data_IF_320662438704
#
_entry.id   IF_320662438704
#
_cell.length_a   1.000
_cell.length_b   1.000
_cell.length_c   1.000
_cell.angle_alpha   90.00
_cell.angle_beta   90.00
_cell.angle_gamma   90.00
#
_symmetry.space_group_name_H-M   'P 1'
#
loop_
_entity.id
_entity.type
_entity.pdbx_description
1 polymer ?
#
# COMPACT_ATOMS: atom_id res chain seq x y z
N UNK A 1 -7.96 -45.61 14.57
CA UNK A 1 -9.26 -44.94 14.38
C UNK A 1 -9.91 -44.03 15.18
N UNK A 2 -9.38 -42.45 15.02
CA UNK A 2 -10.07 -41.43 15.63
C UNK A 2 -9.99 -40.14 14.56
N UNK A 3 -11.58 -40.51 14.03
CA UNK A 3 -11.97 -38.74 12.92
C UNK A 3 -11.36 -37.92 13.68
N UNK A 4 -10.64 -36.64 12.34
CA UNK A 4 -10.35 -35.78 12.98
C UNK A 4 -11.80 -35.12 11.82
N UNK A 5 -12.20 -33.93 12.31
CA UNK A 5 -13.69 -33.56 11.71
C UNK A 5 -12.84 -32.14 11.10
N UNK A 6 -12.75 -31.65 9.93
CA UNK A 6 -12.52 -30.34 9.65
C UNK A 6 -13.49 -29.50 10.31
N UNK A 7 -13.09 -27.98 10.79
CA UNK A 7 -13.33 -27.01 11.36
C UNK A 7 -13.91 -26.36 9.58
N UNK A 8 -15.36 -26.51 9.33
CA UNK A 8 -15.71 -25.46 8.68
C UNK A 8 -16.08 -24.37 8.94
N UNK A 9 -15.66 -23.35 9.00
CA UNK A 9 -15.82 -21.65 9.19
C UNK A 9 -16.87 -21.30 7.90
N UNK A 10 -17.75 -21.14 8.04
CA UNK A 10 -18.55 -20.88 6.90
C UNK A 10 -18.89 -19.00 6.54
N UNK A 11 -18.39 -18.28 7.47
CA UNK A 11 -17.65 -16.58 7.69
C UNK A 11 -17.09 -15.76 6.45
N UNK A 12 -16.62 -16.64 5.28
CA UNK A 12 -15.55 -15.97 4.68
C UNK A 12 -16.10 -15.77 3.14
N UNK A 13 -17.80 -15.62 3.13
CA UNK A 13 -18.06 -15.54 1.91
C UNK A 13 -19.68 -14.54 1.68
N UNK A 14 -19.62 -13.50 2.32
CA UNK A 14 -20.43 -12.44 2.34
C UNK A 14 -19.82 -11.16 1.92
N UNK A 15 -20.00 -11.20 0.19
CA UNK A 15 -20.25 -10.04 -0.83
C UNK A 15 -21.63 -9.49 -0.28
N UNK A 16 -21.74 -8.67 0.10
CA UNK A 16 -22.87 -7.60 0.07
C UNK A 16 -23.58 -7.58 -1.22
N UNK A 17 -24.40 -8.35 -1.32
CA UNK A 17 -25.84 -8.86 -2.45
C UNK A 17 -26.80 -7.56 -2.16
N UNK A 18 -25.90 -6.16 -2.53
CA UNK A 18 -27.13 -5.01 -3.11
C UNK A 18 -26.08 -3.59 -3.67
N UNK A 19 -26.35 -4.23 -5.33
CA UNK A 19 -26.20 -3.58 -6.22
C UNK A 19 -26.57 -4.00 -7.40
N UNK A 20 -27.97 -4.58 -7.68
CA UNK A 20 -28.82 -4.10 -8.88
C UNK A 20 -29.13 -3.12 -9.16
N UNK A 21 -28.06 -2.01 -9.70
CA UNK A 21 -28.29 -0.92 -10.61
C UNK A 21 -27.23 -1.71 -12.28
N UNK A 22 -27.75 -2.10 -13.47
CA UNK A 22 -27.58 -1.97 -14.12
C UNK A 22 -26.96 -0.67 -14.65
N UNK A 23 -26.20 -0.10 -14.48
CA UNK A 23 -25.67 1.35 -15.14
C UNK A 23 -24.64 0.35 -16.19
N UNK A 24 -24.47 0.86 -17.71
CA UNK A 24 -23.54 0.80 -18.34
C UNK A 24 -21.98 0.80 -17.54
N UNK A 25 -21.18 -0.16 -17.63
CA UNK A 25 -20.46 -0.34 -17.03
C UNK A 25 -18.98 0.68 -18.29
N UNK A 26 -19.14 2.10 -17.88
CA UNK A 26 -18.18 3.04 -18.05
C UNK A 26 -16.75 2.70 -17.81
N UNK A 27 -15.84 2.85 -18.80
CA UNK A 27 -14.23 3.21 -18.32
C UNK A 27 -14.37 4.12 -17.55
N UNK A 28 -13.81 4.08 -16.47
CA UNK A 28 -13.08 5.48 -15.33
C UNK A 28 -11.99 6.08 -15.38
N UNK A 29 -11.54 7.51 -15.95
CA UNK A 29 -10.44 7.85 -16.11
C UNK A 29 -9.69 7.61 -14.73
N UNK A 30 -8.71 7.30 -14.60
CA UNK A 30 -7.76 7.24 -13.32
C UNK A 30 -6.66 8.43 -13.57
N UNK A 31 -6.75 8.84 -14.90
CA UNK A 31 -5.08 9.31 -15.12
C UNK A 31 -5.25 9.90 -16.69
N UNK A 32 -5.19 10.96 -16.99
CA UNK A 32 -4.88 11.61 -18.11
C UNK A 32 -3.85 12.62 -18.25
N UNK A 33 -3.04 12.29 -19.45
CA UNK A 33 -1.86 13.33 -19.60
C UNK A 33 -1.60 13.35 -21.05
N UNK A 34 -1.46 14.28 -22.06
CA UNK A 34 -1.08 14.91 -23.13
C UNK A 34 0.50 15.14 -23.86
N UNK A 35 0.60 14.44 -24.51
CA UNK A 35 2.33 14.21 -24.84
C UNK A 35 2.70 15.92 -25.88
N UNK A 36 3.72 16.46 -24.99
CA UNK A 36 4.13 17.63 -25.87
C UNK A 36 4.23 17.75 -27.03
N UNK A 37 4.05 19.27 -27.41
CA UNK A 37 4.04 19.00 -28.75
C UNK A 37 5.69 18.93 -29.85
N UNK A 38 6.58 19.02 -28.90
CA UNK A 38 8.40 18.52 -29.05
C UNK A 38 8.72 17.14 -28.79
N UNK A 39 7.59 16.22 -28.31
CA UNK A 39 8.04 14.88 -27.81
C UNK A 39 8.82 13.90 -28.70
N UNK A 40 9.54 13.63 -28.40
CA UNK A 40 10.50 12.57 -28.91
C UNK A 40 9.91 11.57 -28.76
N UNK A 41 9.90 10.22 -29.63
CA UNK A 41 9.24 9.08 -29.78
C UNK A 41 9.85 7.97 -28.71
N UNK A 42 9.23 7.92 -28.15
CA UNK A 42 9.22 7.58 -26.72
C UNK A 42 8.39 6.16 -26.36
N UNK A 43 8.94 5.22 -25.70
CA UNK A 43 7.89 3.69 -25.34
C UNK A 43 6.87 4.16 -24.12
N UNK A 44 5.67 4.06 -24.57
CA UNK A 44 4.34 4.32 -23.90
C UNK A 44 5.02 3.84 -22.39
N UNK A 45 5.96 2.40 -22.25
CA UNK A 45 5.85 2.24 -20.20
C UNK A 45 6.58 2.99 -19.89
N UNK A 46 7.77 3.59 -20.76
CA UNK A 46 8.66 4.37 -20.50
C UNK A 46 7.95 5.84 -20.25
N UNK A 47 7.56 6.16 -20.73
CA UNK A 47 6.62 7.82 -20.95
C UNK A 47 6.12 7.83 -19.82
N UNK A 48 4.84 6.93 -19.40
CA UNK A 48 4.48 7.15 -17.94
C UNK A 48 5.44 6.99 -16.84
N UNK A 49 6.04 5.91 -16.86
CA UNK A 49 6.80 5.84 -15.89
C UNK A 49 7.58 7.09 -15.16
N UNK A 50 8.12 8.39 -15.96
CA UNK A 50 8.80 9.51 -15.67
C UNK A 50 7.15 10.48 -15.27
N UNK A 51 6.20 10.13 -15.59
CA UNK A 51 5.12 11.40 -15.55
C UNK A 51 3.99 10.42 -14.22
N UNK A 52 4.44 9.54 -13.63
CA UNK A 52 3.26 8.76 -12.62
C UNK A 52 4.45 8.80 -11.47
N UNK A 53 4.31 9.36 -10.73
CA UNK A 53 4.59 8.89 -9.30
C UNK A 53 4.29 7.82 -8.57
N UNK A 54 5.01 7.10 -7.93
CA UNK A 54 4.76 5.79 -7.05
C UNK A 54 4.01 4.24 -8.45
N UNK A 55 4.26 4.98 -9.66
CA UNK A 55 4.14 3.72 -10.51
C UNK A 55 5.42 2.93 -11.40
N UNK A 56 5.34 1.52 -10.44
CA UNK A 56 6.50 0.67 -11.73
C UNK A 56 5.76 0.50 -12.90
N UNK A 57 7.31 0.27 -13.79
CA UNK A 57 7.17 0.41 -14.98
C UNK A 57 6.56 -1.21 -15.41
N UNK A 58 6.74 -2.21 -14.42
CA UNK A 58 5.85 -3.50 -14.60
C UNK A 58 4.45 -3.16 -14.31
N UNK A 59 3.99 -2.64 -13.15
CA UNK A 59 2.57 -1.96 -13.39
C UNK A 59 2.01 -1.67 -14.48
N UNK A 60 2.50 -0.95 -14.91
CA UNK A 60 2.43 -0.08 -16.47
C UNK A 60 1.83 -0.99 -17.74
N UNK A 61 3.27 -1.93 -17.63
CA UNK A 61 2.78 -3.03 -18.59
C UNK A 61 1.64 -3.74 -18.04
N UNK A 62 1.58 -4.32 -16.92
CA UNK A 62 0.24 -5.46 -16.78
C UNK A 62 -1.04 -4.43 -17.14
N UNK A 63 -0.73 -2.94 -16.88
CA UNK A 63 -2.18 -2.35 -16.78
C UNK A 63 -2.58 -2.16 -18.77
N UNK A 64 -1.28 -2.10 -19.57
CA UNK A 64 -1.47 -1.83 -20.81
C UNK A 64 -1.79 -3.12 -21.63
N UNK A 65 -1.38 -4.19 -20.45
CA UNK A 65 -1.94 -5.62 -21.03
C UNK A 65 -3.38 -5.90 -21.00
N UNK A 66 -3.53 -5.47 -19.90
CA UNK A 66 -4.96 -5.51 -19.52
C UNK A 66 -5.41 -4.70 -20.24
N UNK A 67 -5.37 -4.03 -21.31
CA UNK A 67 -6.21 -2.67 -22.56
C UNK A 67 -6.71 -1.25 -21.01
N UNK A 68 -6.33 -1.11 -20.19
CA UNK A 68 -6.69 -0.37 -19.16
C UNK A 68 -5.50 1.17 -19.31
N UNK A 69 -5.04 1.09 -20.51
CA UNK A 69 -3.86 1.96 -21.48
C UNK A 69 -4.65 2.53 -22.89
N UNK A 70 -5.12 3.71 -22.69
CA UNK A 70 -5.64 4.32 -24.27
C UNK A 70 -4.63 5.25 -24.34
N UNK A 71 -4.41 5.34 -26.14
CA UNK A 71 -3.80 5.73 -26.69
C UNK A 71 -4.90 6.69 -27.68
N UNK A 72 -5.39 7.90 -27.32
CA UNK A 72 -6.44 8.56 -28.36
C UNK A 72 -7.54 8.25 -28.39
N UNK A 73 -7.91 7.34 -27.45
CA UNK A 73 -9.14 6.52 -27.10
C UNK A 73 -9.03 5.00 -27.49
N UNK A 74 -8.25 4.63 -27.51
CA UNK A 74 -7.93 3.32 -28.50
C UNK A 74 -7.00 2.67 -27.36
N UNK A 75 -7.08 1.12 -26.58
CA UNK A 75 -6.47 0.65 -26.46
C UNK A 75 -4.97 0.34 -26.73
N UNK A 76 -3.70 0.51 -26.05
CA UNK A 76 -2.47 0.03 -26.38
C UNK A 76 -1.22 -0.68 -26.04
N UNK A 77 -0.68 -1.24 -26.44
CA UNK A 77 0.35 -1.72 -25.81
C UNK A 77 1.28 -0.93 -25.08
N UNK A 78 2.25 -1.64 -24.20
CA UNK A 78 3.16 -0.99 -23.24
C UNK A 78 4.45 -0.56 -24.02
N UNK A 79 4.28 -0.86 -25.62
CA UNK A 79 5.77 -0.92 -26.56
C UNK A 79 5.42 0.20 -27.51
N UNK A 80 4.22 0.57 -27.44
CA UNK A 80 3.44 1.98 -28.38
C UNK A 80 4.56 2.90 -28.19
N UNK A 81 4.79 4.14 -29.00
CA UNK A 81 5.39 4.50 -29.48
C UNK A 81 4.92 6.09 -29.53
N UNK A 82 5.24 6.57 -28.04
CA UNK A 82 4.14 8.01 -27.90
C UNK A 82 4.68 8.95 -28.67
N UNK A 83 3.52 9.07 -29.52
CA UNK A 83 3.83 10.67 -30.80
C UNK A 83 3.37 12.39 -30.24
N UNK A 84 4.31 13.00 -30.38
CA UNK A 84 3.72 14.58 -30.30
C UNK A 84 2.23 14.62 -30.17
N UNK A 85 1.57 15.00 -29.16
CA UNK A 85 -0.10 15.27 -29.22
C UNK A 85 -0.78 14.10 -28.99
N UNK A 86 -0.43 13.09 -28.50
CA UNK A 86 -1.10 11.67 -27.99
C UNK A 86 -1.72 12.01 -26.72
N UNK A 87 -2.87 11.91 -26.58
CA UNK A 87 -3.39 11.76 -24.70
C UNK A 87 -3.66 10.25 -24.82
N UNK A 88 -3.07 10.27 -23.58
CA UNK A 88 -2.97 8.73 -22.73
C UNK A 88 -3.63 8.63 -22.06
N UNK A 89 -4.45 8.03 -21.45
CA UNK A 89 -5.37 7.50 -20.30
C UNK A 89 -5.15 6.64 -20.20
N UNK A 90 -5.45 6.29 -18.43
CA UNK A 90 -5.54 5.24 -17.72
C UNK A 90 -6.69 5.27 -17.36
N UNK A 91 -7.28 3.77 -17.40
CA UNK A 91 -8.83 4.06 -17.14
C UNK A 91 -9.72 2.46 -16.65
N UNK A 92 -9.68 2.42 -15.60
CA UNK A 92 -10.58 1.19 -15.24
C UNK A 92 -12.10 1.06 -14.63
N UNK A 93 -12.26 -0.21 -14.47
CA UNK A 93 -13.73 -0.52 -14.36
C UNK A 93 -14.74 0.05 -12.78
N UNK A 94 -13.86 0.58 -12.40
CA UNK A 94 -14.51 1.13 -10.77
C UNK A 94 -13.79 2.78 -11.11
N UNK A 95 -14.91 3.85 -9.99
CA UNK A 95 -14.50 4.82 -10.41
C UNK A 95 -13.13 5.22 -9.15
N UNK A 96 -12.42 5.97 -9.73
CA UNK A 96 -11.05 7.22 -8.83
C UNK A 96 -11.76 6.79 -7.36
N UNK A 97 -11.31 6.26 -6.46
CA UNK A 97 -11.72 6.74 -5.02
C UNK A 97 -10.65 7.14 -4.75
N UNK A 98 -10.65 8.55 -4.36
CA UNK A 98 -10.14 9.67 -3.80
C UNK A 98 -10.11 9.40 -2.68
N UNK A 99 -9.02 8.36 -1.90
CA UNK A 99 -9.18 7.92 -0.06
C UNK A 99 -8.99 9.21 0.39
N UNK A 100 -9.78 10.36 0.59
CA UNK A 100 -9.70 11.44 1.09
C UNK A 100 -9.26 10.81 2.81
N UNK A 101 -8.24 11.61 3.09
CA UNK A 101 -7.74 10.69 4.58
C UNK A 101 -8.25 11.48 5.89
N UNK A 102 -9.43 11.21 6.18
CA UNK A 102 -9.77 11.95 7.59
C UNK A 102 -9.64 12.24 8.86
N UNK A 103 -9.15 12.70 9.48
CA UNK A 103 -8.67 13.12 10.59
C UNK A 103 -10.07 12.31 11.66
N UNK A 104 -9.68 11.36 12.74
CA UNK A 104 -10.88 10.46 13.22
C UNK A 104 -10.20 10.04 14.94
N UNK A 105 -11.66 10.26 15.60
CA UNK A 105 -10.94 10.55 17.12
C UNK A 105 -10.62 8.66 17.74
N UNK A 106 -10.03 8.07 17.02
CA UNK A 106 -9.20 6.71 17.90
C UNK A 106 -8.54 6.86 18.81
N UNK A 107 -8.69 6.18 20.06
CA UNK A 107 -7.37 6.09 20.82
C UNK A 107 -6.59 5.19 20.40
N UNK A 108 -5.47 6.31 20.96
CA UNK A 108 -3.87 5.39 21.24
C UNK A 108 -3.56 5.48 22.32
N UNK A 109 -2.71 3.98 22.42
CA UNK A 109 -1.56 4.23 23.12
C UNK A 109 -0.09 4.56 22.64
N UNK A 110 0.12 5.69 23.36
CA UNK A 110 1.16 6.23 23.68
C UNK A 110 2.55 6.54 24.59
N UNK A 111 2.65 5.67 24.64
CA UNK A 111 3.51 5.48 25.89
C UNK A 111 4.78 6.28 25.78
N UNK A 112 5.45 7.18 24.47
CA UNK A 112 6.20 8.10 24.53
C UNK A 112 5.96 9.19 23.56
N UNK A 113 6.47 10.39 23.65
CA UNK A 113 5.68 11.28 22.86
C UNK A 113 7.28 12.71 23.20
N UNK A 114 7.78 13.17 22.67
CA UNK A 114 8.01 15.00 22.40
C UNK A 114 7.99 15.70 21.43
N UNK A 115 9.16 16.64 21.27
CA UNK A 115 8.74 17.81 20.67
C UNK A 115 8.76 16.90 18.93
N UNK A 116 9.37 15.87 18.82
CA UNK A 116 10.01 15.69 17.65
C UNK A 116 9.64 14.18 17.09
N UNK A 117 9.08 13.33 17.95
CA UNK A 117 8.06 11.83 17.49
C UNK A 117 7.73 11.71 18.37
N UNK A 118 6.71 10.79 18.31
CA UNK A 118 5.95 10.06 19.13
C UNK A 118 5.86 8.30 18.62
N UNK A 119 5.76 7.21 20.06
CA UNK A 119 5.77 5.98 19.81
C UNK A 119 4.01 5.70 19.97
N UNK A 120 3.74 4.95 19.14
CA UNK A 120 2.33 4.08 19.10
C UNK A 120 2.36 2.74 19.75
N UNK A 121 2.18 2.12 20.75
CA UNK A 121 1.53 0.78 20.57
C UNK A 121 0.29 0.40 20.14
N UNK A 122 0.30 0.18 18.95
CA UNK A 122 -0.41 -0.46 18.41
C UNK A 122 -0.71 -1.46 18.32
N UNK A 123 -2.52 -1.64 18.78
CA UNK A 123 -3.31 -3.29 18.93
C UNK A 123 -3.28 -3.77 17.83
N UNK A 124 -3.05 -5.54 17.60
CA UNK A 124 -3.83 -6.09 16.92
C UNK A 124 -5.07 -5.90 16.19
N UNK A 125 -5.23 -5.95 15.31
CA UNK A 125 -6.72 -5.71 13.74
C UNK A 125 -7.10 -4.41 13.66
N UNK A 126 -5.64 -3.09 14.33
CA UNK A 126 -5.57 -2.03 13.66
C UNK A 126 -4.85 -1.78 12.53
N UNK A 127 -5.77 -1.72 11.33
CA UNK A 127 -4.51 -1.42 9.98
C UNK A 127 -3.71 0.11 10.34
N UNK A 128 -2.80 -0.21 9.63
CA UNK A 128 -1.75 1.07 9.46
C UNK A 128 -1.97 2.46 8.57
N UNK A 129 -2.54 1.72 7.51
CA UNK A 129 -2.79 2.88 6.13
C UNK A 129 -4.23 2.48 5.66
N UNK A 130 -4.70 3.97 5.44
CA UNK A 130 -6.13 3.02 4.59
C UNK A 130 -5.54 2.34 3.15
N UNK A 131 -6.41 2.12 2.79
CA UNK A 131 -6.07 1.07 1.65
C UNK A 131 -7.42 -0.36 1.05
N UNK A 132 -7.25 -1.13 0.17
CA UNK A 132 -8.21 -1.71 -0.05
C UNK A 132 -9.44 -2.60 0.73
N UNK A 133 -10.72 -2.39 1.45
CA UNK A 133 -11.41 -3.11 2.61
C UNK A 133 -11.31 -1.98 3.64
N UNK A 134 -10.49 -1.16 3.45
CA UNK A 134 -10.15 -0.21 4.83
C UNK A 134 -9.71 0.97 5.12
N UNK A 135 -10.77 2.01 4.14
CA UNK A 135 -10.52 3.06 3.85
C UNK A 135 -10.68 4.09 4.84
N UNK A 136 -11.13 4.04 6.35
CA UNK A 136 -11.07 4.68 7.17
C UNK A 136 -10.72 3.89 8.09
N UNK A 137 -10.73 4.15 9.77
CA UNK A 137 -10.83 3.29 10.85
C UNK A 137 -9.21 2.99 11.05
N UNK A 138 -8.14 3.70 10.92
CA UNK A 138 -7.11 3.03 10.72
C UNK A 138 -5.70 4.00 11.46
N UNK A 139 -4.77 3.79 12.00
CA UNK A 139 -3.91 4.04 12.67
C UNK A 139 -3.44 5.48 11.92
N UNK A 140 -3.52 6.03 10.78
CA UNK A 140 -3.26 6.76 10.01
C UNK A 140 -4.25 8.05 10.30
N UNK A 141 -5.52 7.67 10.61
CA UNK A 141 -6.48 8.64 10.43
C UNK A 141 -6.45 8.95 12.23
N UNK A 142 -6.18 8.10 13.22
CA UNK A 142 -5.88 8.76 14.36
C UNK A 142 -4.96 9.33 14.75
N UNK A 143 -4.02 9.62 14.05
CA UNK A 143 -2.65 9.99 13.57
C UNK A 143 -2.88 11.43 13.42
N UNK A 144 -3.55 11.49 12.74
CA UNK A 144 -4.21 12.86 12.14
C UNK A 144 -4.58 13.54 13.11
N UNK A 145 -5.51 13.06 13.48
CA UNK A 145 -6.65 13.41 14.81
C UNK A 145 -5.31 13.81 16.28
N UNK A 146 -4.68 13.43 16.49
CA UNK A 146 -4.16 13.35 17.71
C UNK A 146 -2.97 14.44 17.04
N UNK A 147 -2.31 14.61 16.04
CA UNK A 147 -1.30 15.54 15.41
C UNK A 147 -2.22 16.92 15.44
N UNK A 148 -3.25 17.32 14.99
CA UNK A 148 -3.89 18.39 14.41
C UNK A 148 -4.40 18.81 15.87
N UNK A 149 -4.83 18.28 17.05
CA UNK A 149 -4.70 19.12 18.42
C UNK A 149 -3.92 19.70 18.91
N UNK A 150 -2.92 19.00 18.71
CA UNK A 150 -1.84 19.72 18.57
C UNK A 150 -1.19 20.65 17.62
N UNK A 151 -1.55 21.02 17.15
CA UNK A 151 -1.27 22.43 15.88
C UNK A 151 -0.50 22.05 15.27
N UNK A 152 0.24 20.36 14.85
CA UNK A 152 0.76 20.01 14.15
C UNK A 152 -0.60 19.39 12.54
N UNK A 153 -0.22 20.35 11.45
CA UNK A 153 -0.76 19.79 10.46
C UNK A 153 -0.29 18.68 9.63
N UNK A 154 -1.10 17.80 9.84
CA UNK A 154 -0.79 16.29 9.34
C UNK A 154 -1.33 15.97 7.91
N UNK A 155 -2.55 16.32 7.52
CA UNK A 155 -2.51 16.78 5.93
C UNK A 155 -1.22 17.16 5.56
N UNK A 156 -0.56 18.02 5.65
CA UNK A 156 0.42 18.25 4.93
C UNK A 156 1.90 17.44 5.09
N UNK A 157 1.68 16.82 6.00
CA UNK A 157 2.47 15.75 6.44
C UNK A 157 2.46 14.27 5.43
N UNK A 158 3.89 14.03 5.23
CA UNK A 158 3.56 12.46 3.93
C UNK A 158 3.48 11.60 5.34
N UNK A 159 2.21 10.87 5.03
CA UNK A 159 1.60 9.79 5.60
C UNK A 159 1.32 9.86 6.61
N UNK A 160 1.19 11.35 7.29
CA UNK A 160 0.95 11.73 9.00
C UNK A 160 2.28 10.79 10.12
N UNK A 161 3.37 11.29 9.29
CA UNK A 161 4.54 10.78 9.56
C UNK A 161 5.12 9.56 10.15
N UNK A 162 4.08 8.91 9.41
CA UNK A 162 4.71 7.39 9.29
C UNK A 162 5.93 6.99 8.54
N UNK A 163 6.65 6.39 8.87
CA UNK A 163 8.22 6.03 8.39
C UNK A 163 8.29 4.76 7.96
N UNK A 164 7.68 3.70 8.89
CA UNK A 164 7.33 2.38 8.96
C UNK A 164 5.87 1.82 8.90
N UNK A 165 5.76 0.42 8.68
CA UNK A 165 4.16 -0.42 9.10
C UNK A 165 4.82 -1.49 9.79
N UNK A 166 3.83 -1.85 10.50
CA UNK A 166 3.88 -3.45 10.65
C UNK A 166 2.44 -4.14 10.22
N UNK A 167 2.31 -5.20 10.18
CA UNK A 167 0.38 -5.80 9.72
C UNK A 167 -0.37 -5.70 10.44
N UNK A 168 -1.80 -5.70 10.07
CA UNK A 168 -2.85 -5.73 10.93
C UNK A 168 -3.11 -6.24 11.98
N UNK A 169 -2.51 -7.80 11.93
CA UNK A 169 -3.02 -8.26 13.17
C UNK A 169 -1.50 -8.45 13.86
N UNK A 170 -0.43 -7.49 13.64
CA UNK A 170 0.77 -7.74 14.39
C UNK A 170 0.69 -6.46 15.49
N UNK A 171 1.03 -6.98 16.56
CA UNK A 171 0.96 -5.69 17.80
C UNK A 171 2.22 -5.01 17.64
N UNK A 172 2.44 -3.84 18.70
CA UNK A 172 3.85 -3.06 19.15
C UNK A 172 3.79 -2.31 18.95
N UNK A 173 5.34 -1.61 19.02
CA UNK A 173 5.60 0.01 18.90
C UNK A 173 5.88 0.28 17.11
N UNK A 174 5.38 1.44 16.95
CA UNK A 174 5.47 2.76 15.70
C UNK A 174 6.30 3.63 16.45
N UNK A 175 7.37 3.86 15.67
CA UNK A 175 7.62 5.42 15.73
C UNK A 175 6.88 6.33 14.79
N UNK A 176 6.47 7.37 15.09
CA UNK A 176 6.32 8.75 14.45
C UNK A 176 7.00 9.89 14.22
N UNK A 177 7.40 10.38 12.69
CA UNK A 177 7.70 11.85 13.40
C UNK A 177 6.42 13.06 13.31
N UNK A 178 7.31 13.98 14.04
CA UNK A 178 6.18 15.32 14.49
C UNK A 178 6.49 16.06 13.27
N UNK A 179 7.76 16.29 12.43
CA UNK A 179 8.35 17.09 11.70
C UNK A 179 8.92 16.28 10.29
N UNK A 180 9.35 17.19 9.39
CA UNK A 180 9.90 16.66 7.96
C UNK A 180 11.37 16.02 8.09
N UNK A 181 12.06 16.88 9.33
CA UNK A 181 13.38 16.65 9.69
C UNK A 181 13.66 15.01 10.21
N UNK A 182 12.63 15.40 11.21
CA UNK A 182 12.79 13.83 12.08
C UNK A 182 12.40 12.75 11.17
N UNK A 183 11.10 12.75 10.79
CA UNK A 183 10.86 12.31 9.34
C UNK A 183 11.97 11.40 8.71
N UNK A 184 12.64 12.67 7.75
CA UNK A 184 13.80 12.40 6.95
C UNK A 184 14.76 11.45 7.49
N UNK A 185 15.42 11.69 8.65
CA UNK A 185 16.52 11.24 9.87
C UNK A 185 15.72 9.37 10.03
N UNK A 186 14.78 9.40 10.73
CA UNK A 186 14.20 8.03 10.74
C UNK A 186 14.14 7.67 9.69
N UNK A 187 13.51 7.64 8.59
CA UNK A 187 13.13 7.15 7.74
C UNK A 187 14.61 6.68 6.78
N UNK A 188 15.48 7.29 6.51
CA UNK A 188 16.98 6.65 6.44
C UNK A 188 17.52 6.03 7.38
N UNK A 189 17.16 5.43 8.78
CA UNK A 189 17.83 4.41 9.60
C UNK A 189 16.79 3.75 9.12
N UNK A 190 15.93 3.62 8.84
CA UNK A 190 14.91 2.26 8.70
C UNK A 190 16.03 1.82 7.24
N UNK A 191 15.81 2.48 5.83
CA UNK A 191 16.75 2.39 4.68
C UNK A 191 17.74 1.70 5.00
N UNK A 192 18.63 2.13 5.94
CA UNK A 192 19.88 1.63 5.82
C UNK A 192 20.17 0.76 6.77
N UNK A 193 18.85 0.08 7.57
CA UNK A 193 18.49 -1.50 8.58
C UNK A 193 19.63 -0.88 9.80
N UNK A 194 19.73 0.18 10.55
CA UNK A 194 20.04 0.71 11.65
C UNK A 194 19.58 0.57 12.44
N UNK A 195 18.29 0.47 13.02
CA UNK A 195 17.22 0.53 13.69
C UNK A 195 17.28 -1.26 13.67
N UNK A 196 17.48 -1.53 15.24
CA UNK A 196 17.40 -2.83 15.93
C UNK A 196 15.60 -3.17 16.06
N UNK A 197 15.33 -4.03 15.28
CA UNK A 197 13.67 -4.94 15.51
C UNK A 197 13.99 -5.69 16.24
N UNK A 198 12.83 -6.02 17.17
CA UNK A 198 12.71 -7.39 18.12
C UNK A 198 10.90 -7.90 17.54
N UNK A 199 10.81 -8.88 17.44
CA UNK A 199 9.51 -9.26 17.27
C UNK A 199 9.38 -10.77 17.97
N UNK A 200 7.64 -10.94 18.50
CA UNK A 200 7.84 -12.39 18.92
C UNK A 200 6.30 -13.09 18.54
N UNK A 201 7.14 -14.33 17.96
CA UNK A 201 5.90 -14.82 17.16
C UNK A 201 5.92 -16.11 17.58
N UNK A 202 4.11 -16.25 18.09
CA UNK A 202 4.22 -17.90 18.29
C UNK A 202 3.73 -18.73 16.61
N UNK A 203 4.96 -20.09 16.59
CA UNK A 203 4.84 -20.65 15.27
C UNK A 203 4.21 -22.06 15.62
N UNK A 204 4.17 -22.91 14.53
CA UNK A 204 3.96 -24.46 14.47
C UNK A 204 5.08 -25.01 14.61
N UNK A 205 5.00 -26.47 15.39
CA UNK A 205 6.17 -26.99 15.53
C UNK A 205 7.51 -26.54 16.44
N UNK A 206 8.36 -27.59 16.84
CA UNK A 206 9.63 -26.65 17.58
C UNK A 206 10.65 -26.56 16.72
N UNK A 207 12.06 -26.34 17.22
CA UNK A 207 12.91 -26.33 16.63
C UNK A 207 13.62 -26.75 17.13
N UNK A 208 15.09 -27.36 16.68
CA UNK A 208 15.95 -28.64 17.52
C UNK A 208 16.93 -27.23 17.85
N UNK A 209 17.31 -26.82 17.54
CA UNK A 209 18.11 -25.69 18.37
C UNK A 209 17.53 -24.36 19.08
N UNK A 210 17.98 -24.20 19.90
CA UNK A 210 17.49 -22.79 20.47
C UNK A 210 17.87 -21.04 19.83
N UNK A 211 18.75 -21.11 19.20
CA UNK A 211 19.26 -20.34 17.90
C UNK A 211 19.19 -20.71 16.83
N UNK A 212 19.34 -19.73 15.91
CA UNK A 212 18.85 -20.19 14.32
C UNK A 212 18.95 -18.66 13.39
N UNK A 213 19.48 -19.29 12.43
CA UNK A 213 19.27 -17.91 11.54
C UNK A 213 18.40 -18.81 10.37
N UNK A 214 17.75 -18.04 9.82
CA UNK A 214 16.88 -18.30 8.27
C UNK A 214 16.61 -17.30 7.74
N UNK A 215 17.93 -17.50 6.45
CA UNK A 215 18.31 -16.73 5.49
C UNK A 215 17.40 -16.88 4.33
N UNK A 216 16.33 -16.10 3.52
CA UNK A 216 16.00 -16.09 2.22
C UNK A 216 15.56 -14.83 1.68
N UNK A 217 15.09 -14.67 0.62
CA UNK A 217 14.25 -13.38 -0.28
C UNK A 217 12.29 -13.75 -0.29
N UNK A 218 12.02 -12.69 0.62
CA UNK A 218 10.38 -13.22 0.66
C UNK A 218 9.50 -12.25 -0.38
N UNK A 219 8.76 -12.92 -1.01
CA UNK A 219 8.13 -12.44 -2.23
C UNK A 219 6.80 -12.88 -2.20
N UNK A 220 6.19 -12.26 -3.37
CA UNK A 220 4.57 -13.24 -3.55
C UNK A 220 4.80 -14.58 -4.20
N UNK A 221 4.17 -15.55 -4.32
CA UNK A 221 4.26 -16.54 -4.70
C UNK A 221 3.56 -16.57 -5.59
N UNK A 222 4.43 -17.40 -6.89
CA UNK A 222 4.31 -17.27 -8.34
C UNK A 222 2.85 -18.64 -8.84
N UNK A 223 2.41 -19.30 -7.69
CA UNK A 223 1.32 -20.08 -7.79
C UNK A 223 0.00 -19.29 -7.57
N UNK A 224 0.14 -18.47 -6.40
CA UNK A 224 -0.86 -17.79 -5.50
C UNK A 224 0.12 -16.51 -5.15
N UNK A 225 -0.88 -15.89 -5.81
CA UNK A 225 -0.51 -14.40 -5.27
C UNK A 225 -0.76 -13.93 -3.84
N UNK A 226 -2.11 -14.48 -3.25
CA UNK A 226 -2.44 -13.97 -1.63
C UNK A 226 -1.13 -14.78 -1.07
N UNK A 227 -0.21 -15.74 -1.39
CA UNK A 227 0.64 -16.19 -0.54
C UNK A 227 1.83 -15.95 -0.65
N UNK A 228 2.45 -15.91 0.73
CA UNK A 228 3.94 -14.97 0.83
C UNK A 228 4.39 -16.67 0.54
N UNK A 229 5.73 -16.40 -0.29
CA UNK A 229 7.01 -17.44 -0.82
C UNK A 229 8.39 -17.15 -0.11
N UNK A 230 9.32 -17.95 0.31
CA UNK A 230 10.66 -17.97 0.26
C UNK A 230 11.34 -18.15 -1.16
N UNK A 231 12.09 -17.48 -1.71
CA UNK A 231 13.19 -17.87 -2.46
C UNK A 231 14.41 -18.09 -2.32
N UNK A 232 15.37 -18.75 -2.72
CA UNK A 232 16.39 -19.24 -2.16
C UNK A 232 17.35 -18.50 -2.78
N UNK A 233 17.06 -17.73 -4.51
CA UNK A 233 17.72 -17.04 -5.02
C UNK A 233 17.01 -15.49 -5.46
N UNK A 234 18.07 -14.62 -5.09
CA UNK A 234 17.71 -13.00 -5.25
C UNK A 234 17.23 -12.50 -6.60
#
# INVERSE_FOLDING_TARGET
MTDRHPIDDPELDAVPADAEDEEEAGLYEHFAVTADKGQTPMRLDKFLTVRMEHCSRNRIQAAADSGNILVNGKAAKSSYKVKPLDRIQIVMPYPRREVELVAEDIPLDIPYEDQWLLLVDKPAGLVVHPGVGNYSGTLVNALMHHLNKQGIPAEEQNRAGLVHRIDKNTSGLLVIAKDEQTHARLAKQFFDHTIQRRYVALVWGNFDEDEGTITGNIGRSPKDRQKMFVFADG
#
